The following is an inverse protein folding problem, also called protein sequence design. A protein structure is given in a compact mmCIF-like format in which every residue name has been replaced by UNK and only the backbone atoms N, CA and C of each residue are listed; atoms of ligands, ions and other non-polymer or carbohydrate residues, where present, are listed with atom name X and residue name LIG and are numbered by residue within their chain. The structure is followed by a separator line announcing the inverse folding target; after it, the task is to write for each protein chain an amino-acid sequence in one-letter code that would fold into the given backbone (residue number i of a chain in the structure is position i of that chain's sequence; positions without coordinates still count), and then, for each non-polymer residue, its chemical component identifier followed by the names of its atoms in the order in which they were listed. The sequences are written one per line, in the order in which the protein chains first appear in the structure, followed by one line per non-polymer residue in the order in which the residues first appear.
data_IF_019945391553
#
_entry.id   IF_019945391553
#
_cell.length_a   1.000
_cell.length_b   1.000
_cell.length_c   1.000
_cell.angle_alpha   90.00
_cell.angle_beta   90.00
_cell.angle_gamma   90.00
#
_symmetry.space_group_name_H-M   'P 1'
#
loop_
_entity.id
_entity.type
_entity.pdbx_description
1 polymer ?
#
# COMPACT_ATOMS: atom_id res chain seq x y z
N UNK A 1 -10.30 -6.71 -13.05
CA UNK A 1 -10.30 -7.18 -11.81
C UNK A 1 -11.12 -6.37 -10.80
N UNK A 2 -11.52 -6.24 -9.41
CA UNK A 2 -12.09 -5.62 -8.50
C UNK A 2 -11.47 -4.32 -8.44
N UNK A 3 -12.18 -2.98 -8.34
CA UNK A 3 -11.79 -2.13 -8.29
C UNK A 3 -11.07 -1.40 -7.11
N UNK A 4 -10.43 -0.70 -6.56
CA UNK A 4 -9.58 0.07 -5.11
C UNK A 4 -10.56 1.09 -4.33
N UNK A 5 -11.08 0.95 -2.99
CA UNK A 5 -11.36 1.76 -2.51
C UNK A 5 -11.35 1.89 -1.38
N UNK A 6 -11.69 3.27 -0.44
CA UNK A 6 -11.83 3.13 0.81
C UNK A 6 -12.43 2.30 1.86
N UNK A 7 -12.92 1.09 1.11
CA UNK A 7 -14.01 0.59 1.43
C UNK A 7 -13.24 -0.28 2.84
N UNK A 8 -11.68 -0.87 1.97
CA UNK A 8 -11.90 -2.32 2.72
C UNK A 8 -10.52 -2.75 2.10
N UNK A 9 -9.63 -3.82 1.99
CA UNK A 9 -8.70 -4.36 1.49
C UNK A 9 -7.72 -4.35 2.21
N UNK A 10 -6.21 -4.74 1.60
CA UNK A 10 -5.11 -4.48 2.23
C UNK A 10 -3.80 -4.83 1.37
N UNK A 11 -2.91 -4.20 0.99
CA UNK A 11 -1.97 -4.45 0.76
C UNK A 11 -1.35 -5.30 1.31
N UNK A 12 -0.53 -6.20 0.84
CA UNK A 12 0.55 -6.95 1.61
C UNK A 12 2.27 -6.83 0.94
N UNK A 13 3.14 -6.95 1.33
CA UNK A 13 4.46 -6.79 1.36
C UNK A 13 5.38 -7.44 2.19
N UNK A 14 6.36 -8.37 1.54
CA UNK A 14 7.69 -9.24 2.00
C UNK A 14 8.60 -9.28 1.07
N UNK A 15 9.81 -8.98 1.66
CA UNK A 15 10.20 -8.75 2.83
C UNK A 15 10.57 -6.98 2.84
N UNK A 16 10.10 -7.02 3.98
CA UNK A 16 10.57 -5.74 4.80
C UNK A 16 11.67 -5.51 5.73
N UNK A 17 13.04 -5.49 5.25
CA UNK A 17 14.16 -5.74 6.06
C UNK A 17 14.40 -4.84 6.73
N UNK A 18 13.99 -4.69 8.04
CA UNK A 18 14.34 -3.21 9.27
C UNK A 18 15.70 -3.55 10.07
N UNK A 19 16.06 -2.75 10.59
CA UNK A 19 17.39 -2.73 11.50
C UNK A 19 16.60 -3.18 12.80
N UNK A 20 16.47 -4.33 13.77
CA UNK A 20 15.91 -4.68 14.55
C UNK A 20 17.14 -4.50 15.79
N UNK A 21 16.95 -4.14 16.73
CA UNK A 21 17.44 -3.63 18.77
C UNK A 21 17.86 -5.49 18.40
N UNK A 22 19.16 -5.43 19.11
CA UNK A 22 19.51 -6.83 19.31
C UNK A 22 20.44 -6.90 20.48
N UNK A 23 20.56 -6.18 21.89
CA UNK A 23 21.15 -6.07 22.59
C UNK A 23 21.66 -7.45 23.38
N UNK A 24 23.24 -7.28 23.63
CA UNK A 24 24.11 -6.49 23.45
C UNK A 24 25.37 -6.30 22.17
N UNK A 25 24.03 -7.09 20.82
CA UNK A 25 25.05 -7.32 19.49
C UNK A 25 24.22 -5.72 18.68
N UNK A 26 25.11 -5.26 17.58
CA UNK A 26 24.09 -4.23 16.82
C UNK A 26 23.62 -4.90 16.54
N UNK A 27 22.42 -3.67 15.92
CA UNK A 27 20.60 -3.72 14.96
C UNK A 27 20.67 -4.34 13.80
N UNK A 28 20.55 -6.17 14.17
CA UNK A 28 20.53 -6.83 13.08
C UNK A 28 19.40 -7.07 11.73
N UNK A 29 19.68 -6.92 10.57
CA UNK A 29 18.62 -7.20 9.34
C UNK A 29 17.65 -8.39 9.51
N UNK A 30 16.43 -7.55 10.07
CA UNK A 30 15.20 -8.91 9.78
C UNK A 30 14.35 -8.63 8.90
N UNK A 31 13.61 -9.38 8.19
CA UNK A 31 12.61 -9.39 7.01
C UNK A 31 11.21 -9.70 7.68
N UNK A 32 10.67 -8.74 7.74
CA UNK A 32 8.90 -8.43 8.22
C UNK A 32 8.37 -8.90 7.23
N UNK A 33 6.74 -8.52 7.61
CA UNK A 33 5.90 -9.06 6.91
C UNK A 33 5.23 -7.26 6.77
N UNK A 34 4.62 -6.30 5.67
CA UNK A 34 4.76 -4.93 5.75
C UNK A 34 3.12 -4.86 5.21
N UNK A 35 2.58 -4.57 5.67
CA UNK A 35 0.73 -4.42 5.96
C UNK A 35 0.10 -2.31 5.63
N UNK A 36 -0.28 -2.28 4.16
CA UNK A 36 -1.36 -0.94 3.97
C UNK A 36 -2.56 -1.12 3.87
N UNK A 37 -3.14 -0.51 4.66
CA UNK A 37 -4.71 -0.68 4.99
C UNK A 37 -5.51 0.40 3.93
N UNK A 38 -6.04 -0.07 3.13
CA UNK A 38 -6.39 1.32 2.06
C UNK A 38 -7.71 2.35 2.81
N UNK A 39 -8.43 1.59 3.54
CA UNK A 39 -9.42 2.69 4.40
C UNK A 39 -8.24 4.09 4.93
N UNK A 40 -7.05 3.18 5.28
CA UNK A 40 -6.20 4.68 5.71
C UNK A 40 -5.93 5.98 4.89
N UNK A 41 -6.44 5.56 3.86
CA UNK A 41 -5.61 6.22 2.06
C UNK A 41 -6.29 7.84 2.68
N UNK A 42 -5.01 8.70 2.28
CA UNK A 42 -5.14 10.41 2.46
C UNK A 42 -6.46 10.85 2.02
N UNK A 43 -7.50 11.10 2.35
CA UNK A 43 -8.75 11.41 1.82
C UNK A 43 -8.24 12.77 0.04
N UNK A 44 -7.52 13.35 0.37
CA UNK A 44 -7.07 14.70 -0.63
C UNK A 44 -6.19 13.46 -1.81
N UNK A 45 -5.72 12.59 -1.67
CA UNK A 45 -4.73 11.87 -2.58
C UNK A 45 -5.61 10.83 -3.56
N UNK A 46 -7.28 10.22 -2.65
CA UNK A 46 -7.99 9.70 -3.40
C UNK A 46 -9.09 10.40 -4.32
N UNK A 47 -10.04 9.99 -5.01
CA UNK A 47 -10.92 10.65 -5.69
C UNK A 47 -12.05 10.78 -5.22
N UNK A 48 -12.02 11.61 -4.76
CA UNK A 48 -13.33 11.86 -3.93
C UNK A 48 -14.41 12.70 -4.84
N UNK A 49 -14.14 12.41 -6.34
CA UNK A 49 -15.54 13.01 -7.03
C UNK A 49 -15.88 11.70 -7.64
N UNK A 50 -15.68 10.05 -7.44
CA UNK A 50 -16.20 8.88 -7.54
C UNK A 50 -15.93 7.85 -6.77
N UNK A 51 -16.77 7.42 -6.27
CA UNK A 51 -17.46 6.62 -5.51
C UNK A 51 -17.53 5.35 -5.45
N UNK A 52 -16.84 4.12 -5.25
CA UNK A 52 -16.90 3.00 -5.52
C UNK A 52 -17.39 2.01 -3.99
N UNK A 53 -18.94 1.50 -3.88
CA UNK A 53 -19.60 1.17 -2.54
C UNK A 53 -19.42 1.99 -1.44
N UNK A 54 -19.87 3.57 -1.99
CA UNK A 54 -19.76 4.69 -1.34
C UNK A 54 -18.45 5.19 -0.81
N UNK A 55 -17.50 4.54 -1.04
CA UNK A 55 -16.17 4.95 -0.68
C UNK A 55 -15.60 5.62 -1.45
N UNK A 56 -14.25 6.36 -1.20
CA UNK A 56 -13.54 7.19 -2.60
C UNK A 56 -12.75 5.77 -3.17
N UNK A 57 -12.68 6.19 -4.44
CA UNK A 57 -12.18 5.34 -5.20
C UNK A 57 -10.52 5.54 -5.30
N UNK A 58 -9.98 4.89 -5.62
CA UNK A 58 -8.29 4.63 -5.26
C UNK A 58 -7.58 4.46 -6.86
N UNK A 59 -7.00 5.53 -7.11
CA UNK A 59 -6.20 5.49 -8.36
C UNK A 59 -4.46 5.68 -8.62
N UNK A 60 -3.81 5.62 -9.14
CA UNK A 60 -2.09 5.80 -8.75
C UNK A 60 -1.82 6.58 -8.00
N UNK A 61 -2.49 7.87 -7.59
CA UNK A 61 -2.08 9.19 -7.00
C UNK A 61 -2.96 8.75 -5.71
N UNK A 62 -2.89 7.82 -5.10
CA UNK A 62 -4.09 7.03 -4.05
C UNK A 62 -2.31 7.10 -3.00
N UNK A 63 -2.23 7.75 -1.65
CA UNK A 63 -1.52 7.09 -0.84
C UNK A 63 -1.78 6.70 0.30
N UNK A 64 -1.47 5.58 1.02
CA UNK A 64 -1.76 5.17 2.51
C UNK A 64 -0.54 5.85 3.08
N UNK A 65 -0.64 6.76 4.36
CA UNK A 65 0.38 7.46 4.44
C UNK A 65 1.10 6.71 5.84
N UNK A 66 0.66 5.82 6.21
CA UNK A 66 1.67 4.54 6.94
C UNK A 66 1.43 3.12 6.96
N UNK A 67 2.07 2.43 6.92
CA UNK A 67 2.15 0.79 6.78
C UNK A 67 2.76 -0.04 8.10
N UNK A 68 2.27 -1.16 8.62
CA UNK A 68 2.66 -2.21 9.18
C UNK A 68 3.28 -3.25 9.51
N UNK A 69 3.52 -3.68 10.41
CA UNK A 69 4.13 -5.04 11.05
C UNK A 69 5.93 -5.41 10.80
N UNK A 70 6.53 -3.89 10.67
CA UNK A 70 7.31 -3.60 10.83
C UNK A 70 8.13 -3.13 11.94
N UNK A 71 7.17 -3.02 12.90
CA UNK A 71 6.88 -1.79 14.08
C UNK A 71 8.23 -2.42 14.96
N UNK A 72 8.91 -3.47 15.08
CA UNK A 72 10.03 -4.52 16.00
C UNK A 72 11.38 -3.66 15.28
N UNK A 73 11.03 -3.23 14.18
CA UNK A 73 12.28 -2.69 13.50
C UNK A 73 12.80 -1.15 13.01
N UNK A 74 12.50 -1.13 14.74
CA UNK A 74 12.70 0.70 15.13
C UNK A 74 13.79 1.32 14.98
N UNK A 75 14.54 0.97 14.12
CA UNK A 75 16.04 1.02 13.92
C UNK A 75 15.66 1.35 11.98
N UNK A 76 14.67 1.53 11.75
CA UNK A 76 14.38 1.97 10.01
C UNK A 76 14.61 0.24 9.52
N UNK A 77 14.15 0.91 8.48
CA UNK A 77 14.43 -0.26 7.21
C UNK A 77 15.54 -0.11 6.40
N UNK A 78 16.34 -0.84 6.07
CA UNK A 78 17.71 -0.96 5.57
C UNK A 78 17.82 -0.17 4.18
N UNK A 79 16.72 -0.37 3.26
CA UNK A 79 16.54 0.55 2.06
C UNK A 79 15.91 1.90 1.95
N UNK A 80 14.68 1.94 2.90
CA UNK A 80 14.44 3.09 3.02
C UNK A 80 14.88 4.02 3.98
N UNK A 81 15.11 3.93 4.79
CA UNK A 81 15.49 5.08 6.17
C UNK A 81 14.25 5.20 7.02
N UNK A 82 13.36 4.55 6.94
CA UNK A 82 12.19 4.91 7.68
C UNK A 82 11.03 3.38 7.71
N UNK A 83 10.71 3.58 8.98
CA UNK A 83 9.59 2.63 10.03
C UNK A 83 8.50 2.88 9.42
N UNK A 84 7.37 2.08 9.02
CA UNK A 84 5.98 2.28 9.07
C UNK A 84 5.40 3.27 8.03
N UNK A 85 6.59 3.49 6.69
CA UNK A 85 6.06 4.26 5.64
C UNK A 85 5.18 4.53 4.99
N UNK A 86 4.87 5.48 3.67
CA UNK A 86 3.89 5.42 3.66
C UNK A 86 3.91 4.35 2.51
N UNK A 87 2.38 3.94 1.68
CA UNK A 87 2.51 3.01 0.85
C UNK A 87 1.27 3.63 -0.82
N UNK A 88 2.35 3.09 -1.90
CA UNK A 88 1.31 3.48 -2.93
C UNK A 88 1.26 2.36 -4.08
N UNK A 89 0.48 2.33 -4.79
CA UNK A 89 0.51 1.44 -5.93
C UNK A 89 1.44 2.19 -7.25
N UNK A 90 2.50 0.90 -7.91
CA UNK A 90 2.87 1.55 -8.90
C UNK A 90 1.77 1.14 -10.10
N UNK A 91 1.48 0.44 -10.50
CA UNK A 91 0.56 -0.32 -11.61
C UNK A 91 -1.05 0.21 -11.19
N UNK A 92 -1.52 1.00 -12.42
CA UNK A 92 -3.23 1.04 -12.38
C UNK A 92 -3.90 0.30 -13.46
N UNK A 93 -4.48 0.71 -14.08
CA UNK A 93 -5.54 -0.11 -14.70
C UNK A 93 -4.95 0.91 -16.26
N UNK A 94 -5.04 0.01 -17.47
CA UNK A 94 -4.65 0.85 -18.45
C UNK A 94 -5.56 1.59 -19.53
N UNK A 95 -6.48 0.89 -19.59
CA UNK A 95 -7.59 1.63 -20.24
C UNK A 95 -8.94 2.54 -19.25
N UNK A 96 -8.88 2.45 -18.29
CA UNK A 96 -9.81 2.88 -16.79
C UNK A 96 -9.04 3.93 -15.93
N UNK A 97 -9.47 4.97 -16.12
CA UNK A 97 -9.01 6.22 -15.30
C UNK A 97 -9.89 6.61 -14.25
N UNK A 98 -10.11 6.86 -13.16
CA UNK A 98 -10.64 7.49 -12.27
C UNK A 98 -9.75 9.09 -11.69
N UNK A 99 -10.87 9.60 -12.33
CA UNK A 99 -10.27 11.22 -12.35
C UNK A 99 -8.73 11.90 -13.58
N UNK A 100 -7.94 12.28 -13.73
CA UNK A 100 -6.53 12.16 -14.31
C UNK A 100 -5.22 10.98 -14.23
N UNK A 101 -6.03 10.06 -13.37
CA UNK A 101 -5.09 8.54 -13.26
C UNK A 101 -5.39 7.66 -13.44
N UNK A 102 -4.93 6.55 -13.86
CA UNK A 102 -5.04 4.88 -14.20
C UNK A 102 -5.47 4.67 -12.46
N UNK A 103 -6.71 3.60 -12.37
CA UNK A 103 -7.75 3.28 -11.12
C UNK A 103 -6.80 2.32 -11.00
N UNK A 104 -6.55 2.19 -9.40
CA UNK A 104 -5.93 0.98 -9.40
C UNK A 104 -7.01 -0.17 -8.45
N UNK A 105 -6.29 -1.58 -8.46
CA UNK A 105 -7.69 -2.71 -8.70
C UNK A 105 -7.21 -3.29 -7.86
N UNK A 106 -7.63 -4.95 -7.79
CA UNK A 106 -6.97 -5.85 -7.22
C UNK A 106 -5.16 -6.70 -7.88
N UNK A 107 -4.75 -7.20 -7.03
CA UNK A 107 -3.33 -7.23 -7.75
C UNK A 107 -2.70 -6.71 -8.55
N UNK A 108 -3.17 -4.67 -8.07
CA UNK A 108 -2.21 -4.06 -8.04
C UNK A 108 -1.13 -3.74 -7.48
N UNK A 109 0.24 -4.23 -8.19
CA UNK A 109 1.52 -4.01 -7.48
C UNK A 109 1.27 -2.47 -6.52
N UNK A 110 2.30 -3.06 -5.59
CA UNK A 110 2.28 -1.75 -4.95
C UNK A 110 3.47 -1.80 -3.86
N UNK A 111 4.08 0.07 -3.69
CA UNK A 111 5.69 0.29 -3.15
C UNK A 111 5.11 0.58 -1.80
N UNK A 112 5.82 -0.08 -0.84
CA UNK A 112 5.13 0.33 0.66
C UNK A 112 6.23 0.00 1.73
N UNK A 113 6.37 1.10 2.73
CA UNK A 113 7.37 1.61 3.47
C UNK A 113 8.20 1.99 2.92
N UNK A 114 7.66 3.20 1.98
CA UNK A 114 8.66 4.19 0.96
C UNK A 114 9.20 2.92 0.56
N UNK A 115 10.85 3.00 -0.19
CA UNK A 115 11.36 2.06 -0.91
C UNK A 115 11.33 0.52 -0.34
N UNK A 116 11.17 0.27 0.92
CA UNK A 116 11.74 -1.10 1.59
C UNK A 116 11.12 -2.23 1.02
N UNK A 117 9.77 -1.81 0.95
CA UNK A 117 9.16 -3.17 0.30
C UNK A 117 8.60 -2.57 -1.04
N UNK A 118 10.02 -3.01 -2.36
CA UNK A 118 9.23 -2.54 -3.59
C UNK A 118 8.48 -3.48 -4.47
N UNK A 119 7.80 -4.59 -3.75
CA UNK A 119 7.32 -5.83 -4.15
C UNK A 119 6.01 -6.18 -3.48
N UNK A 120 5.28 -5.20 -2.88
CA UNK A 120 4.22 -5.62 -2.35
C UNK A 120 2.82 -5.56 -3.65
N UNK A 121 1.63 -6.55 -2.65
CA UNK A 121 0.24 -6.19 -3.69
C UNK A 121 -0.57 -6.21 -3.26
N UNK A 122 -1.94 -5.52 -3.74
CA UNK A 122 -2.89 -5.77 -3.14
C UNK A 122 -3.55 -6.81 -3.20
N UNK A 123 -3.80 -7.74 -1.72
CA UNK A 123 -3.83 -8.94 -2.03
C UNK A 123 -5.30 -9.26 -1.61
N UNK A 124 -5.64 -8.13 -0.64
CA UNK A 124 -7.24 -8.57 -0.36
C UNK A 124 -8.13 -7.48 -0.88
N UNK A 125 -8.98 -7.90 -1.77
CA UNK A 125 -9.90 -6.89 -2.31
C UNK A 125 -10.49 -5.84 -1.68
N UNK A 126 -10.98 -4.22 -2.04
CA UNK A 126 -11.51 -3.39 -1.50
C UNK A 126 -13.17 -3.77 -1.20
N UNK A 127 -13.47 -4.25 -2.46
CA UNK A 127 -14.82 -4.39 -2.85
C UNK A 127 -15.20 -5.76 -3.80
N UNK A 128 -16.44 -6.43 -3.62
CA UNK A 128 -16.49 -7.55 -4.56
C UNK A 128 -17.81 -6.97 -5.65
N UNK A 129 -17.82 -5.86 -5.72
CA UNK A 129 -19.69 -5.25 -6.98
C UNK A 129 -18.58 -4.86 -8.10
N UNK A 130 -17.88 -3.85 -7.74
CA UNK A 130 -17.51 -2.87 -9.04
C UNK A 130 -15.97 -3.81 -9.68
N UNK A 131 -16.39 -4.50 -11.17
CA UNK A 131 -14.54 -4.31 -11.68
C UNK A 131 -14.30 -4.03 -12.60
N UNK A 132 -13.52 -3.61 -12.70
CA UNK A 132 -12.57 -2.89 -13.52
C UNK A 132 -11.74 -3.80 -14.70
N UNK A 133 -12.14 -3.60 -16.05
CA UNK A 133 -11.87 -4.40 -17.32
C UNK A 133 -10.46 -3.95 -17.86
N UNK A 134 -9.19 -4.38 -17.68
CA UNK A 134 -8.04 -4.21 -18.34
C UNK A 134 -8.55 -3.44 -19.81
#
# INVERSE_FOLDING_TARGET
MLAKCSLGGMDFGFPDVCLTPAPPAPPIPIPYPNLAVPMMALPPTTNMKHFLSFMPAHNMGTTIPMTNGDNVGVNMGVASGTVMGPARNLMGSVKVFSGPMPITKWLSPSMQNSTNVPAGMTLVPSQFKVFVLT
#
